data_IF_510512202346
#
_entry.id   IF_510512202346
#
_cell.length_a   1.000
_cell.length_b   1.000
_cell.length_c   1.000
_cell.angle_alpha   90.00
_cell.angle_beta   90.00
_cell.angle_gamma   90.00
#
_symmetry.space_group_name_H-M   'P 1'
#
loop_
_entity.id
_entity.type
_entity.pdbx_description
1 polymer ?
#
# COMPACT_ATOMS: atom_id res chain seq x y z
N UNK A 1 -1.30 -59.44 -48.48
CA UNK A 1 0.40 -59.64 -48.29
C UNK A 1 1.01 -58.90 -47.36
N UNK A 2 1.50 -59.88 -46.14
CA UNK A 2 1.96 -59.26 -45.15
C UNK A 2 3.53 -59.66 -45.16
N UNK A 3 3.73 -58.31 -45.31
CA UNK A 3 5.34 -58.38 -45.27
C UNK A 3 5.97 -58.23 -43.98
N UNK A 4 6.62 -59.48 -43.61
CA UNK A 4 7.09 -59.98 -42.74
C UNK A 4 8.37 -59.24 -42.91
N UNK A 5 8.80 -57.94 -42.40
CA UNK A 5 10.26 -57.54 -42.23
C UNK A 5 11.40 -58.29 -41.30
N UNK A 6 12.35 -59.50 -41.60
CA UNK A 6 13.08 -60.17 -41.09
C UNK A 6 13.66 -59.00 -40.53
N UNK A 7 14.32 -59.57 -39.13
CA UNK A 7 15.64 -58.98 -38.35
C UNK A 7 16.67 -59.21 -38.88
N UNK A 8 17.42 -58.79 -39.24
CA UNK A 8 19.01 -59.10 -39.44
C UNK A 8 19.55 -60.19 -38.41
N UNK A 9 20.12 -61.37 -38.35
CA UNK A 9 20.51 -61.85 -37.35
C UNK A 9 21.67 -61.37 -36.49
N UNK A 10 22.19 -60.53 -36.65
CA UNK A 10 23.64 -60.35 -36.95
C UNK A 10 23.70 -58.46 -35.40
N UNK A 11 22.43 -58.12 -35.22
CA UNK A 11 22.22 -56.96 -34.05
C UNK A 11 22.23 -57.52 -32.55
N UNK A 12 23.38 -57.75 -32.09
CA UNK A 12 23.17 -58.36 -30.43
C UNK A 12 23.20 -56.40 -29.85
N UNK A 13 22.51 -55.78 -29.29
CA UNK A 13 21.87 -54.89 -28.55
C UNK A 13 22.77 -54.66 -27.52
N UNK A 14 23.75 -54.46 -27.05
CA UNK A 14 24.30 -54.08 -25.31
C UNK A 14 23.39 -53.96 -24.66
N UNK A 15 23.00 -54.65 -23.62
CA UNK A 15 21.87 -54.69 -22.72
C UNK A 15 21.71 -53.78 -21.92
N UNK A 16 22.20 -52.50 -22.22
CA UNK A 16 22.24 -51.14 -21.17
C UNK A 16 21.26 -49.71 -21.93
N UNK A 17 20.71 -50.35 -22.75
CA UNK A 17 19.71 -49.03 -22.98
C UNK A 17 18.20 -49.61 -23.61
N UNK A 18 17.57 -49.83 -22.56
CA UNK A 18 16.13 -50.43 -22.97
C UNK A 18 15.72 -49.58 -21.92
N UNK A 19 14.74 -48.91 -22.84
CA UNK A 19 13.02 -47.95 -22.18
C UNK A 19 12.15 -48.46 -22.21
N UNK A 20 11.53 -48.17 -20.62
CA UNK A 20 9.89 -49.32 -20.79
C UNK A 20 8.78 -48.04 -21.21
N UNK A 21 7.62 -48.80 -21.98
CA UNK A 21 7.02 -47.77 -22.70
C UNK A 21 5.93 -48.88 -22.47
N UNK A 22 4.54 -48.25 -23.18
CA UNK A 22 3.61 -48.65 -23.45
C UNK A 22 3.21 -48.84 -24.75
N UNK A 23 2.61 -49.71 -25.65
CA UNK A 23 2.49 -49.86 -26.99
C UNK A 23 1.11 -50.20 -27.02
N UNK A 24 0.16 -49.73 -27.99
CA UNK A 24 -0.81 -49.67 -28.77
C UNK A 24 -1.20 -50.22 -30.22
N UNK A 25 -1.83 -51.08 -30.58
CA UNK A 25 -2.04 -51.14 -31.76
C UNK A 25 -2.51 -50.63 -32.90
N UNK A 26 -2.89 -49.97 -32.60
CA UNK A 26 -3.70 -48.44 -33.08
C UNK A 26 -5.29 -49.32 -33.63
N UNK A 27 -5.50 -50.82 -33.77
CA UNK A 27 -6.65 -51.62 -33.45
C UNK A 27 -7.77 -51.54 -32.34
N UNK A 28 -7.38 -52.01 -31.15
CA UNK A 28 -7.91 -52.42 -29.68
C UNK A 28 -7.12 -51.34 -28.69
N UNK A 29 -7.92 -50.68 -27.66
CA UNK A 29 -7.37 -49.92 -26.82
C UNK A 29 -6.74 -50.58 -25.73
N UNK A 30 -6.35 -51.58 -26.12
CA UNK A 30 -5.09 -52.12 -25.12
C UNK A 30 -4.16 -52.05 -24.79
N UNK A 31 -3.59 -51.76 -23.93
CA UNK A 31 -1.94 -51.08 -23.33
C UNK A 31 -1.15 -52.62 -22.88
N UNK A 32 -0.19 -52.60 -24.17
CA UNK A 32 0.66 -53.47 -23.76
C UNK A 32 2.25 -53.27 -23.22
N UNK A 33 2.32 -53.75 -22.21
CA UNK A 33 3.91 -53.39 -22.08
C UNK A 33 4.93 -53.74 -22.63
N UNK A 34 6.05 -52.46 -23.14
CA UNK A 34 7.10 -52.64 -23.79
C UNK A 34 8.14 -52.68 -23.92
N UNK A 35 9.00 -52.91 -24.09
CA UNK A 35 10.96 -52.48 -23.69
C UNK A 35 11.34 -52.10 -24.97
N UNK A 36 12.07 -50.80 -25.15
CA UNK A 36 11.93 -49.96 -26.62
C UNK A 36 13.63 -49.94 -26.08
N UNK A 37 14.49 -50.48 -27.21
CA UNK A 37 15.34 -49.95 -27.83
C UNK A 37 15.89 -49.25 -28.81
N UNK A 38 17.03 -48.15 -28.17
CA UNK A 38 17.07 -47.14 -29.72
C UNK A 38 18.43 -47.77 -30.35
N UNK A 39 18.45 -47.31 -31.96
CA UNK A 39 19.55 -48.27 -32.47
C UNK A 39 19.93 -47.05 -33.34
N UNK A 40 20.81 -47.01 -34.42
CA UNK A 40 20.86 -45.84 -34.89
C UNK A 40 19.91 -45.58 -35.73
N UNK A 41 19.04 -46.50 -36.40
CA UNK A 41 18.22 -45.94 -37.53
C UNK A 41 16.62 -46.13 -37.30
N UNK A 42 16.77 -46.40 -35.72
CA UNK A 42 15.05 -47.34 -35.63
C UNK A 42 14.87 -47.29 -33.86
N UNK A 43 13.43 -47.66 -33.68
CA UNK A 43 13.50 -48.70 -32.06
C UNK A 43 13.37 -49.40 -32.32
N UNK A 44 13.61 -50.59 -32.06
CA UNK A 44 13.44 -51.89 -31.55
C UNK A 44 12.59 -51.73 -30.27
N UNK A 45 10.88 -52.43 -30.30
CA UNK A 45 9.95 -52.82 -29.70
C UNK A 45 9.59 -54.34 -29.18
N UNK A 46 10.13 -54.44 -28.04
CA UNK A 46 9.77 -56.13 -27.45
C UNK A 46 8.61 -55.97 -26.76
N UNK A 47 7.83 -56.24 -26.93
CA UNK A 47 6.62 -56.56 -25.87
C UNK A 47 6.17 -57.89 -24.88
N UNK A 48 5.57 -57.72 -24.23
CA UNK A 48 5.34 -58.99 -22.88
C UNK A 48 5.30 -60.16 -23.66
N UNK A 49 4.63 -60.18 -24.37
CA UNK A 49 4.49 -61.85 -25.04
C UNK A 49 5.61 -62.39 -26.37
N UNK A 50 7.01 -61.46 -26.13
CA UNK A 50 8.13 -62.09 -26.88
C UNK A 50 8.22 -61.15 -27.99
N UNK A 51 6.56 -60.72 -28.69
CA UNK A 51 6.82 -60.22 -30.22
C UNK A 51 7.78 -58.71 -30.22
N UNK A 52 8.18 -58.98 -31.25
CA UNK A 52 9.35 -57.93 -31.31
C UNK A 52 8.85 -57.19 -32.78
N UNK A 53 9.09 -55.55 -32.63
CA UNK A 53 8.76 -54.95 -33.80
C UNK A 53 9.99 -53.83 -33.83
N UNK A 54 10.16 -53.50 -35.11
CA UNK A 54 11.47 -52.81 -35.50
C UNK A 54 10.51 -51.29 -36.32
N UNK A 55 10.62 -50.25 -35.75
CA UNK A 55 10.49 -48.97 -36.07
C UNK A 55 11.33 -48.07 -36.81
N UNK A 56 11.58 -48.17 -38.49
CA UNK A 56 12.58 -46.91 -38.50
C UNK A 56 12.05 -45.19 -38.23
N UNK A 57 12.75 -44.71 -37.80
CA UNK A 57 13.00 -43.35 -37.62
C UNK A 57 12.21 -42.51 -38.94
N UNK A 58 12.83 -43.15 -40.03
CA UNK A 58 12.15 -42.24 -40.92
C UNK A 58 10.21 -42.18 -41.02
N UNK A 59 10.02 -43.68 -40.36
CA UNK A 59 8.52 -43.86 -40.35
C UNK A 59 7.56 -43.18 -38.87
N UNK A 60 8.21 -42.95 -38.19
CA UNK A 60 8.33 -42.46 -36.94
C UNK A 60 7.63 -41.13 -36.90
N UNK A 61 6.61 -40.39 -36.46
CA UNK A 61 5.84 -39.16 -36.06
C UNK A 61 5.91 -39.35 -34.64
N UNK A 62 6.04 -38.01 -34.44
CA UNK A 62 5.77 -37.33 -32.82
C UNK A 62 4.42 -36.93 -32.91
N UNK A 63 3.03 -37.05 -32.19
CA UNK A 63 2.41 -36.83 -32.03
C UNK A 63 1.68 -36.19 -30.79
N UNK A 64 1.10 -35.34 -30.34
CA UNK A 64 0.75 -34.09 -29.00
C UNK A 64 0.09 -35.53 -28.58
N UNK A 65 0.63 -35.76 -27.18
CA UNK A 65 0.50 -36.58 -25.99
C UNK A 65 -0.85 -35.49 -25.10
N UNK A 66 -1.41 -36.79 -25.20
CA UNK A 66 -2.60 -36.15 -24.20
C UNK A 66 -2.89 -36.59 -22.69
N UNK A 67 -1.45 -37.79 -22.55
CA UNK A 67 -1.24 -38.49 -21.37
C UNK A 67 -0.15 -38.10 -20.45
N UNK A 68 -0.33 -37.53 -19.77
CA UNK A 68 0.81 -36.98 -18.58
C UNK A 68 2.03 -36.16 -19.71
N UNK A 69 2.46 -34.88 -18.96
CA UNK A 69 3.72 -34.02 -19.58
C UNK A 69 5.21 -34.38 -19.62
N UNK A 70 5.11 -36.17 -18.78
CA UNK A 70 6.88 -36.91 -19.04
C UNK A 70 6.56 -37.61 -19.92
N UNK A 71 5.52 -37.71 -21.03
CA UNK A 71 5.66 -39.02 -21.82
C UNK A 71 5.85 -38.17 -23.35
N UNK A 72 6.59 -39.09 -24.61
CA UNK A 72 6.62 -38.82 -25.53
C UNK A 72 5.58 -39.78 -26.57
N UNK A 73 5.02 -39.01 -27.29
CA UNK A 73 3.98 -40.21 -27.93
C UNK A 73 4.65 -40.20 -29.50
N UNK A 74 4.70 -41.39 -29.51
CA UNK A 74 5.42 -41.79 -31.14
C UNK A 74 4.19 -42.60 -31.53
N UNK A 75 4.33 -42.66 -33.27
CA UNK A 75 3.16 -42.93 -34.40
C UNK A 75 4.03 -43.24 -35.42
N UNK A 76 3.41 -44.44 -35.71
CA UNK A 76 3.73 -45.29 -36.76
C UNK A 76 2.40 -45.73 -37.90
N UNK A 77 2.19 -45.58 -39.10
CA UNK A 77 1.13 -45.96 -39.99
C UNK A 77 0.46 -45.00 -39.89
N UNK A 78 -1.04 -45.33 -40.91
CA UNK A 78 -1.88 -44.04 -41.33
C UNK A 78 -3.13 -44.11 -40.61
N UNK A 79 -4.00 -44.75 -41.06
CA UNK A 79 -5.31 -44.11 -40.81
C UNK A 79 -5.43 -44.09 -38.93
N UNK A 80 -4.92 -45.75 -38.80
CA UNK A 80 -5.01 -46.49 -37.55
C UNK A 80 -3.21 -46.30 -37.19
N UNK A 81 -2.93 -45.38 -36.69
CA UNK A 81 -1.40 -45.48 -36.27
C UNK A 81 -1.10 -46.66 -34.58
N UNK A 82 -0.06 -47.17 -34.88
CA UNK A 82 -0.12 -47.73 -33.96
C UNK A 82 1.02 -46.89 -32.74
N UNK A 83 0.90 -46.81 -31.75
CA UNK A 83 1.37 -45.86 -30.80
C UNK A 83 2.41 -46.69 -29.91
N UNK A 84 3.28 -45.76 -29.45
CA UNK A 84 4.27 -46.01 -28.79
C UNK A 84 3.69 -44.73 -27.85
N UNK A 85 4.02 -45.12 -26.36
CA UNK A 85 4.03 -44.01 -25.55
C UNK A 85 5.67 -44.14 -24.35
N UNK A 86 6.79 -43.43 -24.86
CA UNK A 86 8.02 -43.78 -23.49
C UNK A 86 8.19 -42.78 -22.70
N UNK A 87 9.07 -42.52 -21.85
CA UNK A 87 9.25 -41.40 -20.86
C UNK A 87 10.31 -40.40 -22.27
N UNK A 88 9.69 -39.30 -21.88
CA UNK A 88 10.36 -38.36 -23.11
C UNK A 88 11.25 -37.68 -22.58
N UNK A 89 12.28 -37.45 -21.06
CA UNK A 89 13.23 -37.16 -20.56
C UNK A 89 14.27 -38.09 -21.24
N UNK A 90 13.65 -39.24 -20.65
CA UNK A 90 14.97 -40.69 -21.38
C UNK A 90 15.22 -40.78 -22.40
N UNK A 91 14.06 -40.68 -23.08
CA UNK A 91 14.29 -41.07 -25.01
C UNK A 91 14.78 -40.41 -25.62
N UNK A 92 15.02 -38.85 -25.43
CA UNK A 92 15.16 -37.47 -25.81
C UNK A 92 17.14 -37.68 -25.54
N UNK A 93 17.30 -38.16 -23.98
CA UNK A 93 18.55 -38.29 -23.82
C UNK A 93 19.14 -39.13 -24.25
N UNK A 94 18.48 -40.42 -24.62
CA UNK A 94 19.15 -41.61 -24.98
C UNK A 94 19.34 -41.55 -26.73
N UNK A 95 18.15 -40.87 -27.33
CA UNK A 95 18.38 -40.58 -28.78
C UNK A 95 19.38 -39.32 -29.10
N UNK A 96 20.53 -38.38 -27.82
CA UNK A 96 21.06 -38.03 -28.33
C UNK A 96 22.25 -38.61 -28.07
N UNK A 97 23.11 -39.82 -27.49
CA UNK A 97 23.83 -40.69 -27.15
C UNK A 97 23.44 -41.41 -28.53
N UNK A 98 22.64 -42.32 -29.05
CA UNK A 98 22.67 -43.70 -29.84
C UNK A 98 22.40 -43.10 -31.56
N UNK A 99 21.64 -41.48 -31.42
CA UNK A 99 21.14 -41.03 -33.16
C UNK A 99 20.96 -39.63 -32.85
N UNK A 100 22.18 -39.02 -32.87
CA UNK A 100 22.10 -37.84 -33.06
C UNK A 100 21.48 -37.26 -33.97
N UNK A 101 21.72 -37.44 -35.44
CA UNK A 101 20.70 -37.21 -36.35
C UNK A 101 19.59 -36.91 -36.09
N UNK A 102 19.05 -37.49 -35.74
CA UNK A 102 17.89 -37.59 -35.33
C UNK A 102 17.07 -37.38 -34.55
N UNK A 103 17.85 -36.53 -33.58
CA UNK A 103 17.91 -35.41 -32.44
C UNK A 103 16.69 -33.95 -32.91
N UNK A 104 17.04 -33.20 -34.20
CA UNK A 104 16.17 -32.23 -35.11
C UNK A 104 14.54 -32.76 -35.07
N UNK A 105 14.14 -34.51 -35.44
CA UNK A 105 12.87 -34.69 -35.53
C UNK A 105 12.16 -34.32 -34.58
N UNK A 106 12.27 -34.97 -33.14
CA UNK A 106 11.87 -35.54 -32.00
C UNK A 106 11.83 -34.01 -30.86
N UNK A 107 11.26 -33.37 -30.55
CA UNK A 107 11.22 -32.12 -29.85
C UNK A 107 10.48 -32.79 -27.84
N UNK A 108 11.22 -32.07 -27.23
CA UNK A 108 10.57 -32.22 -25.30
C UNK A 108 9.57 -31.24 -25.86
N UNK A 109 8.31 -31.53 -25.11
CA UNK A 109 7.18 -30.35 -25.00
C UNK A 109 7.67 -29.19 -24.16
N UNK A 110 8.17 -28.12 -24.99
CA UNK A 110 8.38 -26.96 -24.63
C UNK A 110 7.80 -25.86 -23.78
N UNK A 111 5.86 -26.46 -23.24
CA UNK A 111 5.07 -25.87 -22.44
C UNK A 111 5.16 -25.30 -21.66
N UNK A 112 6.14 -25.32 -20.48
CA UNK A 112 6.83 -24.89 -19.31
C UNK A 112 7.13 -23.71 -19.30
N UNK A 113 7.89 -23.19 -20.08
CA UNK A 113 8.34 -22.13 -19.81
C UNK A 113 7.52 -20.74 -20.16
N UNK A 114 7.08 -21.14 -21.83
CA UNK A 114 5.45 -19.95 -22.12
C UNK A 114 4.72 -20.18 -21.00
N UNK A 115 4.15 -21.00 -20.40
CA UNK A 115 3.10 -20.54 -19.19
C UNK A 115 3.62 -19.96 -18.12
N UNK A 116 4.97 -20.02 -17.49
CA UNK A 116 5.14 -19.62 -16.79
C UNK A 116 5.64 -18.37 -16.87
N UNK A 117 6.01 -17.47 -18.18
CA UNK A 117 6.34 -16.26 -18.70
C UNK A 117 4.88 -15.59 -18.65
N UNK A 118 3.89 -16.46 -19.45
CA UNK A 118 2.71 -15.66 -19.38
C UNK A 118 2.40 -15.77 -18.03
N UNK A 119 2.15 -16.48 -16.82
CA UNK A 119 1.76 -16.32 -15.67
C UNK A 119 2.59 -14.97 -15.08
N UNK A 120 3.92 -15.11 -15.08
CA UNK A 120 4.70 -13.90 -14.41
C UNK A 120 4.56 -12.32 -15.15
N UNK A 121 3.91 -12.44 -16.63
CA UNK A 121 3.78 -11.47 -17.15
C UNK A 121 2.25 -10.57 -16.67
N UNK A 122 1.25 -11.87 -16.09
CA UNK A 122 0.45 -11.12 -16.00
C UNK A 122 0.03 -11.12 -14.05
N UNK A 123 1.05 -11.65 -13.35
CA UNK A 123 1.54 -11.05 -12.38
C UNK A 123 2.08 -9.68 -12.16
N UNK A 124 2.95 -9.68 -12.83
CA UNK A 124 4.33 -7.93 -13.03
C UNK A 124 2.41 -7.34 -13.63
N UNK A 125 1.75 -7.30 -14.72
CA UNK A 125 0.79 -6.50 -15.01
C UNK A 125 -0.27 -5.90 -13.92
N UNK A 126 -0.86 -7.23 -12.83
CA UNK A 126 -1.36 -6.62 -11.64
C UNK A 126 -0.84 -5.82 -10.72
N UNK A 127 0.27 -6.33 -10.95
CA UNK A 127 1.16 -5.49 -9.88
C UNK A 127 1.00 -3.78 -10.23
N UNK A 128 1.96 -3.62 -11.59
CA UNK A 128 1.51 -2.24 -12.17
C UNK A 128 0.06 -1.35 -11.99
N UNK A 129 -0.76 -2.21 -11.95
CA UNK A 129 -2.36 -1.65 -12.40
C UNK A 129 -2.51 -1.41 -10.63
N UNK A 130 -2.46 -2.03 -9.88
CA UNK A 130 -2.99 -1.79 -8.17
C UNK A 130 -1.45 -0.82 -7.76
N UNK A 131 -0.09 -0.57 -8.03
CA UNK A 131 0.51 0.40 -8.26
C UNK A 131 0.04 2.22 -8.92
N UNK A 132 -0.41 1.14 -9.76
CA UNK A 132 -0.89 2.74 -11.31
C UNK A 132 -2.00 3.35 -10.35
N UNK A 133 -3.30 2.30 -9.73
CA UNK A 133 -4.27 2.83 -8.79
C UNK A 133 -3.67 3.23 -7.85
N UNK A 134 -2.58 2.70 -7.23
CA UNK A 134 -1.94 3.54 -5.43
C UNK A 134 -1.63 4.76 -5.65
N UNK A 135 -0.89 4.49 -6.54
CA UNK A 135 -0.26 6.06 -6.26
C UNK A 135 -0.80 7.36 -6.99
N UNK A 136 -1.65 7.34 -8.52
CA UNK A 136 -1.74 7.81 -9.06
C UNK A 136 -3.94 7.75 -9.22
N UNK A 137 -4.56 6.79 -9.60
CA UNK A 137 -5.72 6.55 -9.08
C UNK A 137 -6.56 7.26 -8.32
N UNK A 138 -6.32 6.02 -7.14
CA UNK A 138 -6.64 7.02 -5.78
C UNK A 138 -6.59 8.23 -5.48
N UNK A 139 -5.46 8.97 -5.29
CA UNK A 139 -5.01 10.46 -4.91
C UNK A 139 -6.04 11.06 -6.08
N UNK A 140 -6.18 10.88 -7.44
CA UNK A 140 -7.03 11.92 -8.46
C UNK A 140 -8.41 11.50 -8.06
N UNK A 141 -8.89 10.76 -7.70
CA UNK A 141 -10.26 10.27 -7.39
C UNK A 141 -10.53 11.10 -6.44
N UNK A 142 -9.83 11.24 -5.19
CA UNK A 142 -9.96 11.68 -4.04
C UNK A 142 -10.15 13.16 -4.17
N UNK A 143 -9.08 14.00 -5.16
CA UNK A 143 -8.63 15.14 -5.10
C UNK A 143 -10.13 15.74 -6.05
N UNK A 144 -10.47 14.97 -7.01
CA UNK A 144 -12.02 15.37 -7.42
C UNK A 144 -13.20 15.07 -6.54
N UNK A 145 -13.58 13.87 -6.09
CA UNK A 145 -14.68 13.97 -5.05
C UNK A 145 -14.41 14.73 -3.98
N UNK A 146 -13.73 15.01 -3.58
CA UNK A 146 -13.43 15.74 -2.49
C UNK A 146 -14.03 17.53 -2.18
N UNK A 147 -13.94 18.42 -3.61
CA UNK A 147 -15.06 19.41 -3.48
C UNK A 147 -16.60 19.33 -3.47
N UNK A 148 -16.63 18.04 -3.69
CA UNK A 148 -17.96 17.72 -3.93
C UNK A 148 -18.95 17.36 -2.52
N UNK A 149 -17.91 17.30 -1.71
CA UNK A 149 -18.59 16.62 -0.11
C UNK A 149 -19.32 17.92 0.48
N UNK A 150 -20.71 17.55 0.53
CA UNK A 150 -21.01 18.53 1.29
C UNK A 150 -20.73 18.92 2.79
N UNK A 151 -20.66 19.84 3.21
CA UNK A 151 -20.27 20.48 4.53
C UNK A 151 -20.63 19.76 5.59
N UNK A 152 -21.78 19.40 5.50
CA UNK A 152 -22.80 18.84 6.29
C UNK A 152 -22.29 16.64 6.88
N UNK A 153 -21.78 16.82 5.58
CA UNK A 153 -21.24 15.14 5.54
C UNK A 153 -19.50 15.42 6.60
N UNK A 154 -18.99 16.40 6.33
CA UNK A 154 -17.55 16.77 6.98
C UNK A 154 -17.55 17.42 8.26
N UNK A 155 -18.98 17.51 8.75
CA UNK A 155 -19.39 17.86 10.24
C UNK A 155 -19.65 16.41 10.79
N UNK A 156 -20.38 15.28 10.05
CA UNK A 156 -20.19 14.16 10.16
C UNK A 156 -19.24 13.64 10.83
N UNK A 157 -18.06 13.55 9.70
CA UNK A 157 -17.31 12.73 9.85
C UNK A 157 -15.94 13.28 10.94
N UNK A 158 -16.45 14.76 10.93
CA UNK A 158 -15.38 15.32 12.18
C UNK A 158 -15.77 15.06 13.59
N UNK A 159 -17.07 14.93 14.09
CA UNK A 159 -17.87 14.88 15.26
C UNK A 159 -17.28 13.14 15.45
N UNK A 160 -16.89 12.23 14.50
CA UNK A 160 -16.79 10.92 14.64
C UNK A 160 -15.18 11.02 15.28
N UNK A 161 -13.93 11.64 14.61
CA UNK A 161 -12.82 12.04 14.62
C UNK A 161 -12.87 12.29 16.15
N UNK A 162 -13.33 13.30 16.63
CA UNK A 162 -13.63 14.38 17.58
C UNK A 162 -13.86 12.89 19.10
N UNK A 163 -15.02 11.95 18.83
CA UNK A 163 -15.71 11.33 19.69
C UNK A 163 -14.20 10.58 20.01
N UNK A 164 -13.51 10.30 18.88
CA UNK A 164 -12.14 9.14 19.08
C UNK A 164 -10.93 9.47 19.43
N UNK A 165 -10.65 10.35 19.54
CA UNK A 165 -9.67 11.32 19.79
C UNK A 165 -9.33 12.61 21.16
N UNK A 166 -10.69 13.35 21.19
CA UNK A 166 -11.60 14.05 22.08
C UNK A 166 -12.43 13.42 22.97
N UNK A 167 -12.41 12.38 23.74
CA UNK A 167 -13.78 12.01 24.16
C UNK A 167 -14.27 12.88 25.24
N UNK A 168 -15.25 13.21 25.53
CA UNK A 168 -15.77 13.98 26.15
C UNK A 168 -15.46 14.21 27.69
N UNK A 169 -15.00 13.17 28.33
CA UNK A 169 -14.04 13.21 30.11
C UNK A 169 -12.58 14.37 29.72
N UNK A 170 -12.27 14.25 28.67
CA UNK A 170 -11.08 15.25 28.43
C UNK A 170 -11.46 16.30 28.02
N UNK A 171 -12.18 16.85 27.84
CA UNK A 171 -12.44 17.90 27.26
C UNK A 171 -12.57 19.06 28.18
N UNK A 172 -11.86 19.96 28.29
CA UNK A 172 -11.90 21.11 29.21
C UNK A 172 -12.77 22.47 29.11
N UNK A 173 -13.15 22.87 30.40
CA UNK A 173 -13.91 24.18 29.86
C UNK A 173 -13.47 24.54 30.86
N UNK A 174 -13.23 26.28 30.11
CA UNK A 174 -12.71 27.72 31.15
C UNK A 174 -13.48 28.33 29.84
N UNK A 175 -14.58 29.02 30.58
CA UNK A 175 -15.28 30.36 29.61
C UNK A 175 -14.29 31.51 29.66
N UNK A 176 -13.81 31.68 30.22
CA UNK A 176 -12.67 32.87 30.23
C UNK A 176 -11.63 32.91 29.37
N UNK A 177 -10.89 31.79 29.12
CA UNK A 177 -10.08 31.68 28.59
C UNK A 177 -9.85 31.19 27.12
N UNK A 178 -11.32 30.64 26.51
CA UNK A 178 -11.90 30.38 25.88
C UNK A 178 -12.77 31.42 24.91
N UNK A 179 -13.18 32.35 25.61
CA UNK A 179 -13.27 33.73 25.00
C UNK A 179 -12.37 33.92 24.38
N UNK A 180 -10.92 34.47 24.88
CA UNK A 180 -9.42 34.85 24.22
C UNK A 180 -9.16 33.49 23.09
N UNK A 181 -9.45 32.32 23.01
CA UNK A 181 -9.05 31.19 22.14
C UNK A 181 -10.74 31.75 21.04
N UNK A 182 -11.54 31.94 21.13
CA UNK A 182 -12.59 32.47 20.21
C UNK A 182 -12.47 33.91 19.51
N UNK A 183 -11.50 34.92 20.31
CA UNK A 183 -10.93 36.34 19.28
C UNK A 183 -10.25 36.07 18.87
N UNK A 184 -9.53 35.12 18.85
CA UNK A 184 -8.29 35.28 18.20
C UNK A 184 -8.62 34.50 16.84
N UNK A 185 -9.50 33.53 17.04
CA UNK A 185 -10.18 32.32 15.86
C UNK A 185 -10.90 33.47 15.06
N UNK A 186 -12.12 34.38 15.77
CA UNK A 186 -12.96 35.40 15.02
C UNK A 186 -11.84 36.23 13.79
N UNK A 187 -11.11 36.75 14.14
CA UNK A 187 -10.08 37.80 13.94
C UNK A 187 -9.55 36.53 12.64
N UNK A 188 -8.65 35.33 12.82
CA UNK A 188 -8.44 34.77 11.68
C UNK A 188 -9.57 34.69 10.84
N UNK A 189 -10.87 33.87 10.62
CA UNK A 189 -12.03 33.88 10.30
C UNK A 189 -12.45 35.43 9.56
N UNK A 190 -12.11 36.38 10.05
CA UNK A 190 -12.40 37.47 9.35
C UNK A 190 -11.62 37.68 7.85
N UNK A 191 -10.49 37.18 7.65
CA UNK A 191 -9.75 37.43 6.73
C UNK A 191 -10.42 36.40 5.13
N UNK A 192 -11.18 35.40 5.55
CA UNK A 192 -11.95 34.93 4.60
C UNK A 192 -13.74 34.58 4.68
N UNK A 193 -14.51 35.93 4.57
CA UNK A 193 -15.67 36.07 4.77
C UNK A 193 -16.55 35.02 4.44
N UNK A 194 -16.44 34.47 2.99
CA UNK A 194 -17.07 33.63 2.41
C UNK A 194 -16.50 31.98 2.88
N UNK A 195 -16.04 31.65 3.72
CA UNK A 195 -15.76 30.53 4.28
C UNK A 195 -17.16 29.72 4.56
N UNK A 196 -17.28 28.47 3.63
CA UNK A 196 -18.77 27.72 4.26
C UNK A 196 -19.02 27.14 5.76
N UNK A 197 -17.21 27.05 6.47
CA UNK A 197 -17.14 26.09 7.58
C UNK A 197 -17.57 27.34 9.55
N UNK A 198 -17.98 26.86 10.12
CA UNK A 198 -18.23 27.70 11.16
C UNK A 198 -16.54 27.17 12.54
N UNK A 199 -15.85 28.02 12.22
CA UNK A 199 -15.03 27.00 13.06
C UNK A 199 -14.96 27.57 14.73
N UNK A 200 -14.49 26.25 15.31
CA UNK A 200 -14.89 25.89 16.69
C UNK A 200 -13.37 25.70 17.51
N UNK A 201 -12.90 25.82 18.45
CA UNK A 201 -11.69 25.26 19.02
C UNK A 201 -12.61 25.32 20.23
N UNK A 202 -12.00 23.33 20.52
CA UNK A 202 -12.17 22.48 21.72
C UNK A 202 -10.67 22.44 22.49
N UNK A 203 -10.68 22.09 23.55
CA UNK A 203 -9.18 22.25 24.27
C UNK A 203 -9.54 21.03 25.10
N UNK A 204 -8.47 19.53 25.11
CA UNK A 204 -8.24 18.48 25.66
C UNK A 204 -7.42 18.49 26.79
N UNK A 205 -7.22 17.61 27.66
CA UNK A 205 -6.35 17.69 28.64
C UNK A 205 -5.36 15.90 28.20
N UNK A 206 -4.64 16.64 27.30
CA UNK A 206 -3.31 15.59 27.50
C UNK A 206 -2.35 16.71 27.12
N UNK A 207 -1.43 15.97 28.14
CA UNK A 207 -0.04 16.45 28.06
C UNK A 207 0.90 16.44 27.11
N UNK A 208 0.41 16.47 25.77
CA UNK A 208 1.34 16.13 24.38
C UNK A 208 1.09 17.73 23.51
N UNK A 209 1.91 17.87 23.31
CA UNK A 209 2.43 19.33 22.28
C UNK A 209 1.14 18.47 21.06
N UNK A 210 0.21 18.91 20.65
CA UNK A 210 -0.06 18.45 19.28
C UNK A 210 -2.00 19.29 19.28
N UNK A 211 -2.40 20.12 18.03
CA UNK A 211 -3.51 20.21 17.35
C UNK A 211 -3.89 19.30 16.27
N UNK A 212 -5.20 19.36 15.82
CA UNK A 212 -5.65 19.25 15.21
C UNK A 212 -6.91 19.75 14.29
N UNK A 213 -6.71 19.80 13.36
CA UNK A 213 -8.07 20.07 12.07
C UNK A 213 -9.30 19.17 12.17
N UNK A 214 -10.12 18.61 12.56
CA UNK A 214 -11.43 17.84 12.50
C UNK A 214 -12.23 18.24 11.05
N UNK A 215 -12.72 17.52 9.88
CA UNK A 215 -13.39 18.23 9.16
C UNK A 215 -15.23 18.79 9.41
N UNK A 216 -15.14 19.53 8.86
CA UNK A 216 -16.36 20.28 9.30
C UNK A 216 -16.10 21.97 10.92
N UNK A 217 -15.10 22.02 10.69
CA UNK A 217 -14.70 23.53 11.13
C UNK A 217 -13.79 23.39 12.57
N UNK A 218 -13.80 22.13 13.39
CA UNK A 218 -13.47 22.50 14.95
C UNK A 218 -12.27 21.59 14.79
N UNK A 219 -11.17 22.41 15.58
CA UNK A 219 -10.18 22.86 15.82
C UNK A 219 -9.90 21.81 17.22
N UNK A 220 -8.98 21.10 17.38
CA UNK A 220 -8.72 20.43 18.64
C UNK A 220 -7.06 20.76 19.28
N UNK A 221 -7.18 21.08 20.15
CA UNK A 221 -5.98 21.76 21.04
C UNK A 221 -5.66 20.94 22.10
N UNK A 222 -4.68 20.20 22.29
CA UNK A 222 -3.77 19.83 23.59
C UNK A 222 -3.57 20.72 24.49
N UNK A 223 -3.68 20.54 25.33
CA UNK A 223 -3.45 21.40 26.73
C UNK A 223 -2.04 21.33 26.60
N UNK A 224 -0.99 20.45 26.43
CA UNK A 224 0.51 20.66 26.37
C UNK A 224 1.03 21.72 25.33
N UNK A 225 0.31 22.26 24.11
CA UNK A 225 0.32 22.82 23.29
C UNK A 225 -0.04 24.67 23.94
N UNK A 226 -0.96 24.68 24.69
CA UNK A 226 -0.69 25.64 25.52
C UNK A 226 -0.13 25.96 26.30
N UNK A 227 0.29 24.96 26.79
CA UNK A 227 1.28 25.55 28.01
C UNK A 227 2.82 25.66 27.25
N UNK A 228 2.87 25.12 26.21
CA UNK A 228 4.36 25.34 25.18
C UNK A 228 4.13 26.90 24.41
N UNK A 229 3.05 27.34 24.10
CA UNK A 229 2.99 28.40 23.05
C UNK A 229 2.92 29.56 24.16
N UNK A 230 4.45 30.90 24.00
CA UNK A 230 4.61 31.14 25.14
C UNK A 230 3.89 32.81 24.72
N UNK A 231 3.55 33.08 23.37
CA UNK A 231 2.50 34.42 22.93
C UNK A 231 1.00 34.05 22.18
N UNK A 232 0.32 34.90 22.21
CA UNK A 232 -0.88 34.90 21.48
C UNK A 232 -0.35 34.22 19.97
N UNK A 233 0.54 34.72 19.48
CA UNK A 233 1.17 34.84 18.10
C UNK A 233 1.43 33.36 17.76
N UNK A 234 1.91 32.69 18.31
CA UNK A 234 2.12 31.56 18.22
C UNK A 234 1.10 31.02 18.26
N UNK A 235 0.33 30.66 18.67
CA UNK A 235 -0.92 29.82 19.34
C UNK A 235 -1.67 30.41 17.57
N UNK A 236 -2.13 31.42 17.53
CA UNK A 236 -2.71 32.36 16.05
C UNK A 236 -1.85 31.81 15.04
N UNK A 237 -0.70 31.56 14.74
CA UNK A 237 -0.14 31.07 13.56
C UNK A 237 -0.01 29.46 13.96
N UNK A 238 -0.21 28.75 14.71
CA UNK A 238 -0.79 27.47 14.71
C UNK A 238 -2.28 27.18 14.64
N UNK A 239 -3.09 28.00 14.69
CA UNK A 239 -4.51 28.15 14.61
C UNK A 239 -4.80 28.44 12.97
N UNK A 240 -4.11 29.25 12.55
CA UNK A 240 -4.11 29.63 10.93
C UNK A 240 -3.50 28.54 10.22
N UNK A 241 -2.67 27.51 10.69
CA UNK A 241 -2.41 26.61 10.03
C UNK A 241 -3.35 25.39 10.14
N UNK A 242 -3.75 25.13 11.24
CA UNK A 242 -4.76 24.15 11.58
C UNK A 242 -6.18 24.45 10.47
N UNK A 243 -6.52 26.07 10.33
CA UNK A 243 -7.79 26.35 9.71
C UNK A 243 -7.55 25.88 8.05
N UNK A 244 -6.43 26.22 7.50
CA UNK A 244 -6.05 25.70 6.45
C UNK A 244 -5.82 24.09 5.91
N UNK A 245 -5.99 23.95 6.91
CA UNK A 245 -6.46 22.07 6.86
C UNK A 245 -7.41 21.89 6.35
N UNK A 246 -8.56 22.64 7.04
CA UNK A 246 -10.28 22.56 7.33
C UNK A 246 -10.52 23.00 5.90
N UNK A 247 -10.13 24.15 5.40
CA UNK A 247 -10.23 25.10 4.24
C UNK A 247 -9.91 24.36 2.62
N UNK A 248 -8.43 23.95 2.93
CA UNK A 248 -7.49 22.83 1.91
C UNK A 248 -8.77 22.02 1.95
N UNK A 249 -9.46 21.01 2.79
CA UNK A 249 -10.43 19.83 2.71
C UNK A 249 -8.89 18.56 3.10
N UNK A 250 -7.69 19.18 3.49
CA UNK A 250 -6.95 18.37 3.71
C UNK A 250 -7.16 16.59 4.31
N UNK A 251 -7.84 16.97 5.76
CA UNK A 251 -8.43 15.40 6.17
C UNK A 251 -9.10 15.05 5.25
N UNK A 252 -10.65 15.81 5.02
CA UNK A 252 -11.46 14.84 3.94
C UNK A 252 -10.77 14.00 2.55
N UNK A 253 -9.68 14.58 2.45
CA UNK A 253 -9.14 14.64 1.20
C UNK A 253 -8.35 13.29 1.64
N UNK A 254 -7.43 12.94 2.40
CA UNK A 254 -7.12 11.86 2.98
C UNK A 254 -7.76 10.98 3.98
N UNK A 255 -9.03 10.56 4.45
CA UNK A 255 -10.43 9.80 4.55
C UNK A 255 -10.65 9.34 3.12
N UNK A 256 -11.18 10.04 1.85
CA UNK A 256 -11.43 9.64 1.01
C UNK A 256 -11.01 8.40 0.05
N UNK A 257 -8.90 9.24 0.72
CA UNK A 257 -7.83 8.15 -0.06
C UNK A 257 -8.15 6.59 0.51
N UNK A 258 -8.13 6.86 2.21
CA UNK A 258 -7.79 5.75 3.10
C UNK A 258 -8.93 4.85 2.85
N UNK A 259 -10.41 5.26 2.72
CA UNK A 259 -11.87 4.58 2.23
C UNK A 259 -11.31 3.90 0.86
N UNK A 260 -11.46 4.54 0.22
CA UNK A 260 -10.85 4.10 -1.46
C UNK A 260 -10.28 2.77 -1.04
N UNK A 261 -8.99 2.97 -0.35
CA UNK A 261 -7.97 1.91 -0.85
C UNK A 261 -8.42 0.25 -0.15
N UNK A 262 -9.18 0.89 1.40
CA UNK A 262 -10.04 -0.27 1.92
C UNK A 262 -10.69 -1.57 1.21
N UNK A 263 -11.78 -0.15 0.46
CA UNK A 263 -12.32 -0.89 -0.38
C UNK A 263 -11.95 -1.90 -1.60
N UNK A 264 -10.37 -1.06 -2.56
CA UNK A 264 -9.99 -2.27 -3.37
C UNK A 264 -9.14 -3.14 -2.12
N UNK A 265 -9.22 -3.35 -1.23
CA UNK A 265 -8.12 -3.79 -0.80
C UNK A 265 -9.40 -5.20 -0.27
N UNK A 266 -10.31 -4.83 -0.08
CA UNK A 266 -11.58 -5.57 0.26
C UNK A 266 -12.10 -6.51 -0.80
N UNK A 267 -12.23 -5.96 -1.72
CA UNK A 267 -12.63 -6.04 -3.36
C UNK A 267 -11.70 -7.24 -3.17
N UNK A 268 -9.95 -7.37 -3.64
CA UNK A 268 -9.01 -7.75 -3.79
C UNK A 268 -8.99 -9.26 -2.82
N UNK A 269 -9.17 -9.07 -1.84
CA UNK A 269 -9.29 -10.34 -0.65
C UNK A 269 -10.24 -10.81 -0.64
N UNK A 270 -11.34 -10.47 -0.61
CA UNK A 270 -12.97 -11.07 -0.27
C UNK A 270 -13.29 -10.69 1.10
N UNK A 271 -12.43 -9.79 1.75
CA UNK A 271 -12.70 -9.83 3.00
C UNK A 271 -13.25 -7.93 4.02
N UNK A 272 -15.00 -8.60 3.81
CA UNK A 272 -15.11 -7.02 4.14
C UNK A 272 -15.17 -6.88 5.43
N UNK A 273 -14.61 -7.46 6.19
CA UNK A 273 -14.74 -7.40 7.74
C UNK A 273 -13.48 -6.78 7.96
N UNK A 274 -12.44 -6.37 7.37
CA UNK A 274 -10.91 -5.59 7.58
C UNK A 274 -11.78 -4.10 7.15
N UNK A 275 -12.95 -3.79 6.70
CA UNK A 275 -13.52 -2.35 6.33
C UNK A 275 -14.16 -2.32 7.75
N UNK A 276 -14.56 -2.76 8.52
CA UNK A 276 -15.56 -2.33 9.83
C UNK A 276 -14.31 -1.77 10.72
N UNK A 277 -13.04 -3.06 11.04
CA UNK A 277 -11.93 -2.50 11.76
C UNK A 277 -11.02 -1.74 12.07
N UNK A 278 -11.40 -1.20 10.21
CA UNK A 278 -10.30 -0.33 9.79
C UNK A 278 -10.63 1.15 10.56
N UNK A 279 -12.08 1.42 11.10
CA UNK A 279 -12.15 2.60 11.30
C UNK A 279 -12.37 2.85 12.78
N UNK A 280 -12.02 1.63 13.57
CA UNK A 280 -11.71 1.88 15.15
C UNK A 280 -10.45 2.02 15.46
N UNK A 281 -10.18 3.10 16.14
CA UNK A 281 -8.94 3.89 17.53
C UNK A 281 -7.87 3.85 16.81
N UNK A 282 -7.04 2.94 15.93
CA UNK A 282 -5.48 3.32 15.72
C UNK A 282 -5.51 4.11 14.83
N UNK A 283 -6.55 3.70 13.81
CA UNK A 283 -6.46 5.20 12.35
C UNK A 283 -6.47 6.17 12.28
N UNK A 284 -7.17 6.82 13.54
CA UNK A 284 -7.60 8.53 13.40
C UNK A 284 -6.78 9.24 13.21
N UNK A 285 -5.99 9.20 14.06
CA UNK A 285 -4.51 10.13 13.89
C UNK A 285 -3.60 9.70 12.93
N UNK A 286 -3.20 8.54 12.78
CA UNK A 286 -2.88 8.26 11.27
C UNK A 286 -3.53 9.04 9.54
N UNK A 287 -5.17 9.31 10.55
CA UNK A 287 -5.77 9.39 8.90
C UNK A 287 -5.56 11.34 9.05
N UNK A 288 -5.46 11.39 9.95
CA UNK A 288 -4.61 13.19 10.11
C UNK A 288 -3.12 13.34 9.19
N UNK A 289 -2.30 12.59 9.42
CA UNK A 289 -1.39 12.70 8.74
C UNK A 289 -1.07 13.62 7.69
N UNK A 290 -1.00 14.26 7.25
CA UNK A 290 -0.93 15.17 6.04
C UNK A 290 1.00 14.81 4.92
N UNK A 291 0.74 15.14 3.85
CA UNK A 291 2.08 14.86 3.23
C UNK A 291 2.77 16.05 3.12
N UNK A 292 3.88 15.93 2.66
CA UNK A 292 4.42 17.60 2.41
C UNK A 292 3.99 18.59 1.73
N UNK A 293 3.27 18.02 0.66
CA UNK A 293 1.99 19.33 -0.39
C UNK A 293 1.61 19.81 0.52
N UNK A 294 1.03 18.96 1.18
CA UNK A 294 -0.42 19.86 2.28
C UNK A 294 -0.07 20.41 3.35
N UNK A 295 1.25 20.23 3.93
CA UNK A 295 2.08 21.02 4.61
C UNK A 295 2.26 22.22 3.98
N UNK A 296 2.83 22.36 3.07
CA UNK A 296 3.69 23.10 2.23
C UNK A 296 2.35 24.61 1.72
N UNK A 297 0.87 23.85 1.42
CA UNK A 297 -0.01 24.82 1.16
C UNK A 297 -0.96 25.12 2.66
N UNK A 298 -0.64 24.69 3.71
CA UNK A 298 -1.12 25.12 4.45
C UNK A 298 -0.45 26.28 5.42
N UNK A 299 1.05 26.06 5.38
CA UNK A 299 2.01 26.68 5.71
C UNK A 299 2.25 28.55 4.85
N UNK A 300 1.83 28.24 3.95
CA UNK A 300 1.63 29.55 2.30
C UNK A 300 0.55 30.23 3.20
N UNK A 301 -0.76 29.69 2.85
CA UNK A 301 -1.46 30.03 2.81
C UNK A 301 -2.44 30.42 4.60
N UNK A 302 -1.51 29.94 5.46
CA UNK A 302 -1.52 30.97 6.86
C UNK A 302 -0.38 31.32 7.23
N UNK A 303 0.19 31.64 6.40
CA UNK A 303 1.07 33.33 6.43
C UNK A 303 0.05 34.40 5.70
N UNK A 304 -0.67 34.04 4.95
CA UNK A 304 -1.80 35.05 4.21
C UNK A 304 -2.73 34.74 5.24
N UNK A 305 -3.03 34.37 5.69
CA UNK A 305 -4.49 34.50 6.50
C UNK A 305 -4.16 35.48 7.43
N UNK A 306 -2.85 35.11 8.63
CA UNK A 306 -2.61 35.65 9.42
C UNK A 306 -1.99 37.86 9.17
N UNK A 307 -1.41 37.68 7.79
CA UNK A 307 -1.21 39.14 7.39
C UNK A 307 -2.25 39.65 6.77
N UNK A 308 -3.32 38.99 6.36
CA UNK A 308 -4.54 39.90 6.30
C UNK A 308 -5.66 39.72 7.56
N UNK A 309 -5.06 39.27 8.34
CA UNK A 309 -5.69 39.25 9.94
C UNK A 309 -5.03 40.78 10.70
N UNK A 310 -4.06 41.03 10.19
CA UNK A 310 -3.03 41.80 11.13
C UNK A 310 -2.43 41.19 12.22
N UNK A 311 -2.31 40.26 12.41
CA UNK A 311 -1.43 38.90 12.85
C UNK A 311 0.16 38.79 12.78
N UNK A 312 0.78 38.90 12.98
CA UNK A 312 2.55 38.95 13.25
C UNK A 312 2.79 37.11 12.59
N UNK A 313 3.05 37.09 11.53
CA UNK A 313 2.80 35.76 11.17
C UNK A 313 4.72 34.85 11.60
N UNK A 314 5.23 35.68 11.91
CA UNK A 314 6.44 35.19 12.47
C UNK A 314 5.93 34.35 13.86
N UNK A 315 5.58 34.87 14.69
CA UNK A 315 4.62 33.40 15.59
C UNK A 315 4.68 32.02 15.45
N UNK A 316 4.34 31.61 14.00
CA UNK A 316 4.21 30.51 14.01
C UNK A 316 5.65 29.75 13.55
N UNK A 317 6.83 30.85 12.87
CA UNK A 317 8.05 30.38 12.87
C UNK A 317 8.70 30.15 14.39
N UNK A 318 8.49 30.95 15.37
CA UNK A 318 9.40 30.39 16.56
C UNK A 318 8.47 29.51 17.48
N UNK A 319 7.03 29.08 17.41
CA UNK A 319 6.69 27.91 17.70
C UNK A 319 7.34 27.00 17.18
N UNK A 320 7.29 27.09 15.96
CA UNK A 320 7.91 25.62 15.39
C UNK A 320 9.81 25.56 15.67
N UNK A 321 10.47 26.76 15.90
CA UNK A 321 12.17 26.60 16.33
C UNK A 321 12.05 26.42 17.49
N UNK A 322 11.27 26.61 18.43
CA UNK A 322 10.94 25.95 19.74
C UNK A 322 10.69 24.57 20.07
N UNK A 323 9.69 23.94 18.68
CA UNK A 323 9.95 22.43 18.55
C UNK A 323 10.89 22.21 18.24
N UNK A 324 11.46 22.38 17.40
CA UNK A 324 12.74 22.00 16.93
C UNK A 324 13.60 21.76 17.70
N UNK A 325 13.96 23.02 18.83
CA UNK A 325 15.24 23.15 19.90
C UNK A 325 14.78 21.66 20.80
N UNK A 326 13.48 21.63 21.30
CA UNK A 326 12.77 20.68 21.76
C UNK A 326 13.22 18.98 21.30
N UNK A 327 12.95 18.69 20.27
CA UNK A 327 13.18 17.34 19.47
C UNK A 327 14.62 16.82 19.47
N UNK A 328 15.59 18.11 19.57
CA UNK A 328 16.85 17.84 19.46
C UNK A 328 17.50 17.23 21.13
N UNK A 329 16.91 18.28 21.90
CA UNK A 329 17.21 17.72 23.47
C UNK A 329 16.67 16.47 23.68
N UNK A 330 16.04 15.86 23.24
CA UNK A 330 14.75 14.89 23.56
C UNK A 330 15.14 13.53 22.59
N UNK A 331 15.00 12.70 23.14
CA UNK A 331 15.17 10.86 22.13
C UNK A 331 13.62 10.32 21.96
N UNK A 332 12.79 11.85 22.47
CA UNK A 332 11.25 11.64 21.52
C UNK A 332 10.65 12.87 21.02
N UNK A 333 10.66 12.33 19.77
CA UNK A 333 9.69 13.21 18.87
C UNK A 333 8.29 14.00 19.30
N UNK A 334 8.40 15.35 19.46
CA UNK A 334 6.79 15.72 19.87
C UNK A 334 5.71 15.43 19.00
N UNK A 335 4.82 14.55 19.54
CA UNK A 335 3.69 13.86 18.82
C UNK A 335 3.03 15.44 17.78
N UNK A 336 3.54 16.22 17.66
CA UNK A 336 3.25 17.49 16.62
C UNK A 336 3.65 17.25 15.23
N UNK A 337 5.41 16.55 15.14
CA UNK A 337 5.52 15.72 14.57
C UNK A 337 5.58 15.07 13.28
N UNK A 338 4.68 13.73 14.66
CA UNK A 338 3.95 12.70 13.86
C UNK A 338 3.27 12.82 12.79
N UNK A 339 2.02 14.32 13.03
CA UNK A 339 0.89 14.36 12.17
C UNK A 339 1.29 15.66 11.04
N UNK A 340 2.67 16.13 12.02
CA UNK A 340 2.83 17.48 10.76
C UNK A 340 4.61 17.84 10.67
N UNK A 341 5.32 16.64 9.65
CA UNK A 341 6.83 16.37 9.43
C UNK A 341 7.23 17.49 8.44
N UNK A 342 8.39 17.14 8.49
CA UNK A 342 9.41 18.27 8.12
C UNK A 342 9.91 19.38 8.33
N UNK A 343 10.08 20.22 10.00
CA UNK A 343 9.72 20.81 10.29
C UNK A 343 11.26 21.88 9.87
N UNK A 344 12.37 21.36 10.01
CA UNK A 344 13.49 22.04 9.27
C UNK A 344 13.28 23.01 8.00
N UNK A 345 12.46 22.12 6.90
CA UNK A 345 12.35 22.76 5.86
C UNK A 345 11.24 23.83 5.94
N UNK A 346 10.02 23.42 6.76
CA UNK A 346 9.53 24.46 6.56
C UNK A 346 9.83 25.71 7.24
N UNK A 347 10.37 25.71 8.22
CA UNK A 347 11.06 27.15 8.97
C UNK A 347 11.64 27.55 8.31
N UNK A 348 12.69 27.03 7.08
CA UNK A 348 13.39 28.07 5.80
C UNK A 348 12.20 28.78 4.97
N UNK A 349 11.50 27.76 4.65
CA UNK A 349 9.87 28.34 3.82
C UNK A 349 9.32 29.41 4.50
N UNK A 350 9.39 29.04 5.48
CA UNK A 350 8.11 30.34 6.48
C UNK A 350 9.20 31.22 6.19
N UNK A 351 10.51 31.30 6.62
CA UNK A 351 11.11 32.48 6.49
C UNK A 351 11.61 33.33 4.93
N UNK A 352 11.27 32.37 4.46
CA UNK A 352 11.52 32.83 3.02
C UNK A 352 9.80 34.00 2.78
N UNK A 353 9.08 33.34 3.25
CA UNK A 353 7.65 33.63 2.55
C UNK A 353 7.53 34.89 3.78
N UNK A 354 8.06 35.37 4.95
CA UNK A 354 7.87 36.63 5.97
C UNK A 354 8.81 37.38 5.62
N UNK A 355 10.16 37.30 4.85
CA UNK A 355 11.15 38.12 4.59
C UNK A 355 10.59 39.84 4.10
N UNK A 356 11.16 40.61 5.05
CA UNK A 356 11.04 42.12 4.05
C UNK A 356 9.20 42.68 3.97
N UNK A 357 8.14 41.75 4.75
CA UNK A 357 7.03 42.13 4.18
C UNK A 357 5.88 42.19 5.26
N UNK A 358 6.76 42.79 6.46
CA UNK A 358 5.59 43.39 7.93
C UNK A 358 6.79 44.53 8.93
N UNK A 359 5.82 45.19 8.83
CA UNK A 359 6.22 46.80 10.02
C UNK A 359 5.53 46.02 11.38
N UNK A 360 5.65 46.20 11.76
CA UNK A 360 5.44 45.47 13.64
C UNK A 360 4.06 45.98 13.39
N UNK A 361 3.19 44.33 13.32
CA UNK A 361 1.69 44.51 14.04
C UNK A 361 1.59 45.03 15.53
N UNK A 362 0.15 45.76 16.08
CA UNK A 362 -0.53 45.30 17.26
C UNK A 362 -0.12 44.36 17.69
N UNK A 363 0.45 44.06 19.35
CA UNK A 363 0.08 43.00 19.67
C UNK A 363 -1.19 42.25 19.65
N UNK A 364 -1.58 41.16 19.63
CA UNK A 364 -2.58 40.25 19.42
C UNK A 364 -2.61 40.07 21.37
N UNK A 365 -3.89 40.52 21.87
CA UNK A 365 -4.67 40.23 23.46
C UNK A 365 -3.63 41.40 24.44
N UNK A 366 -3.47 42.72 24.31
CA UNK A 366 -2.21 42.95 25.13
C UNK A 366 -2.73 43.10 26.51
N UNK A 367 -3.46 43.24 26.71
CA UNK A 367 -4.32 43.46 28.29
C UNK A 367 -4.69 41.85 28.70
N UNK A 368 -3.66 40.94 28.34
CA UNK A 368 -4.33 39.18 28.45
C UNK A 368 -2.60 38.43 28.93
N UNK A 369 -2.36 38.16 30.27
CA UNK A 369 -0.98 37.62 30.23
C UNK A 369 -1.04 35.89 30.15
N UNK A 370 0.02 36.01 28.73
CA UNK A 370 -0.52 34.86 28.16
C UNK A 370 0.18 33.57 28.69
N UNK A 371 0.70 33.27 30.03
CA UNK A 371 1.19 32.53 30.75
C UNK A 371 -0.13 31.56 31.47
N UNK A 372 -1.03 32.20 31.69
CA UNK A 372 -2.44 31.84 32.59
C UNK A 372 -2.99 31.10 31.37
N UNK A 373 -2.61 31.05 30.24
CA UNK A 373 -3.38 30.26 29.39
C UNK A 373 -3.07 28.78 29.03
N UNK A 374 -2.03 28.56 29.56
CA UNK A 374 -1.27 27.37 29.77
C UNK A 374 -2.37 26.37 31.28
N UNK A 375 -2.78 27.53 31.65
CA UNK A 375 -3.71 26.98 32.76
C UNK A 375 -5.25 26.14 32.27
N UNK A 376 -5.08 26.18 31.38
CA UNK A 376 -6.74 25.94 30.49
C UNK A 376 -7.68 24.91 30.70
N UNK A 377 -6.72 23.78 31.32
CA UNK A 377 -7.27 22.29 31.62
C UNK A 377 -7.09 22.46 33.74
N UNK A 378 -7.96 21.95 34.69
CA UNK A 378 -7.43 21.79 35.94
C UNK A 378 -6.52 20.61 36.24
N UNK A 379 -5.76 20.94 36.82
CA UNK A 379 -4.81 20.24 37.31
C UNK A 379 -5.62 19.06 37.50
N UNK A 380 -4.49 17.52 37.04
CA UNK A 380 -5.19 16.55 37.15
C UNK A 380 -4.73 16.09 39.24
N UNK A 381 -5.90 15.44 40.20
CA UNK A 381 -5.90 15.36 40.81
C UNK A 381 -4.48 14.20 41.33
N UNK A 382 -3.87 14.22 42.14
CA UNK A 382 -1.91 13.91 42.30
C UNK A 382 -2.38 11.97 42.53
N UNK A 383 -3.61 11.61 42.73
CA UNK A 383 -4.01 10.16 43.00
C UNK A 383 -4.37 9.53 41.60
N UNK A 384 -4.81 9.77 40.47
CA UNK A 384 -5.21 9.09 39.36
C UNK A 384 -4.04 8.16 38.92
N UNK A 385 -4.28 7.01 38.29
CA UNK A 385 -3.28 6.07 37.80
C UNK A 385 -3.05 6.63 36.45
N UNK A 386 -1.37 6.66 36.33
CA UNK A 386 -1.16 6.59 34.92
C UNK A 386 -1.72 6.08 33.74
N UNK A 387 -2.89 6.17 33.12
CA UNK A 387 -3.81 5.44 32.21
C UNK A 387 -3.03 5.59 31.50
N UNK A 388 -2.15 4.19 30.37
CA UNK A 388 -1.79 3.85 29.12
C UNK A 388 -2.05 4.98 28.40
N UNK A 389 -1.51 5.81 28.00
CA UNK A 389 -1.54 7.07 26.82
C UNK A 389 -1.80 6.36 25.37
N UNK A 390 -3.94 6.41 25.10
CA UNK A 390 -4.29 5.73 23.76
C UNK A 390 -3.63 5.90 22.67
N UNK A 391 -2.67 7.11 22.61
CA UNK A 391 -1.93 7.48 21.96
C UNK A 391 -0.73 6.80 21.41
N UNK A 392 -0.08 5.83 22.96
CA UNK A 392 1.04 5.08 22.39
C UNK A 392 0.81 3.72 21.87
N UNK A 393 -0.62 3.41 21.62
CA UNK A 393 -1.14 2.46 21.23
C UNK A 393 -0.93 2.51 18.95
N UNK A 394 -1.12 4.10 19.46
CA UNK A 394 -1.22 4.53 17.63
C UNK A 394 0.03 5.11 17.01
N UNK A 395 1.09 4.78 17.34
CA UNK A 395 2.03 4.86 16.94
C UNK A 395 2.88 3.30 16.58
N UNK A 396 3.07 3.47 15.25
CA UNK A 396 3.89 2.14 14.75
C UNK A 396 5.05 1.78 15.23
N UNK A 397 5.17 0.66 16.08
CA UNK A 397 6.21 0.53 16.58
C UNK A 397 7.52 0.40 15.65
N UNK A 398 8.27 0.87 15.95
CA UNK A 398 9.72 0.14 15.20
C UNK A 398 9.97 -0.99 15.60
N UNK A 399 9.79 -2.23 14.34
CA UNK A 399 10.53 -3.34 14.65
C UNK A 399 11.88 -3.54 14.33
N UNK A 400 12.59 -3.86 15.21
CA UNK A 400 13.88 -3.90 15.20
C UNK A 400 14.00 -4.91 13.89
N UNK A 401 15.16 -4.50 13.02
CA UNK A 401 15.86 -5.17 11.50
C UNK A 401 17.06 -4.48 12.08
#
# INVERSE_FOLDING_TARGET
>A
MQSTSTIPEDYQIPSAIELQGHYLDGRTAVRRRAKVGLTRTGLRIVLEDGEALFWPFEAVRQSRSFYGKEQIRLERGGDTPEILLIPASLFMRKLKEVSPEWKGRFRAPARRKRWAAVVLLSIAGAAGVTLGLYFWGIPALASFLTPHVPVAWEERLGQFVIESLAPAEKRCLDPVRAQKLERILKMLSSSDPQSPYSFRVMVVNYPVVNAFAAPGGTIVIFQGLLERSRSPEELAGVLAHEMQHILRRHATRALLQQLSMKLILAAATGDATGLAYGLEGASALGMLRYNRQNEEEADREAVRMLMNSGIDPRGLITFFETLQRENEKSLKLPSYLSTHPDLKERILRLKALTAGRWTAPARLLPDYNWKDMGGFCPAKPENEPQEKHPLKKMLPGRSSF
#
